data_IF_783695238543
#
_entry.id   IF_783695238543
#
_cell.length_a   1.000
_cell.length_b   1.000
_cell.length_c   1.000
_cell.angle_alpha   90.00
_cell.angle_beta   90.00
_cell.angle_gamma   90.00
#
_symmetry.space_group_name_H-M   'P 1'
#
loop_
_entity.id
_entity.type
_entity.pdbx_description
1 polymer ?
#
# COMPACT_ATOMS: atom_id res chain seq x y z
N UNK A 1 14.83 -5.92 -3.37
CA UNK A 1 14.34 -4.80 -4.52
C UNK A 1 13.94 -5.40 -5.20
N UNK A 2 12.28 -5.13 -5.30
CA UNK A 2 11.15 -5.12 -6.01
C UNK A 2 11.42 -4.65 -7.38
N UNK A 3 11.14 -5.27 -8.68
CA UNK A 3 10.87 -4.50 -9.82
C UNK A 3 10.88 -2.94 -10.12
N UNK A 4 9.63 -2.38 -9.21
CA UNK A 4 9.98 -1.15 -8.77
C UNK A 4 10.84 -0.45 -7.83
N UNK A 5 11.89 -1.38 -7.33
CA UNK A 5 13.06 -0.40 -6.38
C UNK A 5 12.87 -0.27 -5.47
N UNK A 6 11.40 -1.62 -4.69
CA UNK A 6 11.02 -1.62 -3.07
C UNK A 6 12.30 -2.05 -2.25
N UNK A 7 12.79 -1.21 -1.17
CA UNK A 7 13.95 -1.91 -0.72
C UNK A 7 13.30 -2.10 1.26
N UNK A 8 14.31 -2.72 2.20
CA UNK A 8 14.00 -2.59 3.67
C UNK A 8 12.67 -4.28 3.71
N UNK A 9 12.71 -4.23 4.89
CA UNK A 9 12.16 -5.55 4.91
C UNK A 9 10.20 -4.79 5.04
N UNK A 10 10.17 -3.83 5.32
CA UNK A 10 8.48 -3.32 5.00
C UNK A 10 8.43 -3.14 3.43
N UNK A 11 9.36 -3.02 2.30
CA UNK A 11 9.17 -2.61 1.20
C UNK A 11 8.96 -1.46 0.74
N UNK A 12 9.51 -0.60 0.96
CA UNK A 12 9.39 0.81 0.82
C UNK A 12 10.08 1.37 -0.40
N UNK A 13 9.54 2.24 -1.08
CA UNK A 13 10.13 2.94 -2.36
C UNK A 13 11.53 4.19 -1.18
N UNK A 14 12.66 3.94 -1.68
CA UNK A 14 13.45 5.00 -0.93
C UNK A 14 13.32 6.92 -1.13
N UNK A 15 11.85 7.16 -2.89
CA UNK A 15 11.48 8.49 -2.25
C UNK A 15 10.27 8.42 -0.83
N UNK A 16 9.71 7.60 -0.97
CA UNK A 16 8.83 7.24 0.04
C UNK A 16 9.22 7.43 1.43
N UNK A 17 10.20 6.59 1.81
CA UNK A 17 11.16 6.63 3.02
C UNK A 17 11.71 8.12 3.29
N UNK A 18 11.76 8.88 2.24
CA UNK A 18 12.84 10.18 2.28
C UNK A 18 11.91 11.06 2.53
N UNK A 19 10.25 10.68 1.71
CA UNK A 19 9.37 11.71 2.01
C UNK A 19 9.34 11.78 3.46
N UNK A 20 8.73 10.03 4.33
CA UNK A 20 8.58 9.90 5.42
C UNK A 20 9.88 10.30 6.91
N UNK A 21 11.00 10.41 6.30
CA UNK A 21 12.38 11.09 7.50
C UNK A 21 12.66 10.20 7.77
N UNK A 22 13.04 8.38 7.18
CA UNK A 22 13.33 7.57 7.99
C UNK A 22 14.34 7.10 7.01
N UNK A 23 15.61 5.67 7.83
CA UNK A 23 16.24 4.99 6.28
C UNK A 23 15.49 3.79 6.18
N UNK A 24 14.92 3.59 5.13
CA UNK A 24 14.53 1.83 5.01
C UNK A 24 15.25 0.97 5.22
N UNK A 25 16.53 1.23 5.40
CA UNK A 25 17.51 0.07 5.51
C UNK A 25 17.65 -0.37 7.27
N UNK A 26 16.94 0.75 7.81
CA UNK A 26 17.23 0.54 9.36
C UNK A 26 15.25 -0.77 9.45
N UNK A 27 15.49 -1.88 10.15
CA UNK A 27 14.33 -2.94 9.70
C UNK A 27 13.48 -1.89 11.46
N UNK A 28 13.95 -1.36 12.26
CA UNK A 28 13.06 -0.80 13.18
C UNK A 28 12.46 0.29 12.70
N UNK A 29 13.19 1.66 11.83
CA UNK A 29 12.75 2.67 11.64
C UNK A 29 11.93 1.88 10.55
N UNK A 30 11.86 1.03 9.25
CA UNK A 30 11.01 0.44 8.31
C UNK A 30 9.52 -0.12 9.19
N UNK A 31 9.91 -0.91 10.06
CA UNK A 31 8.97 -1.14 10.78
C UNK A 31 7.59 -0.31 10.78
N UNK A 32 8.51 1.09 12.02
CA UNK A 32 7.24 1.59 12.38
C UNK A 32 7.03 2.76 11.14
N UNK A 33 7.77 2.85 10.52
CA UNK A 33 7.41 3.60 9.00
C UNK A 33 5.98 3.03 8.33
N UNK A 34 6.20 1.28 8.19
CA UNK A 34 5.02 0.91 7.53
C UNK A 34 3.99 0.63 8.73
N UNK A 35 4.12 0.77 9.71
CA UNK A 35 2.65 0.62 10.71
C UNK A 35 1.79 1.90 10.50
N UNK A 36 2.99 3.15 10.94
CA UNK A 36 2.52 4.25 10.55
C UNK A 36 1.45 4.44 9.33
N UNK A 37 2.24 4.21 8.15
CA UNK A 37 1.36 4.57 7.00
C UNK A 37 0.49 3.73 7.20
N UNK A 38 0.57 2.73 7.56
CA UNK A 38 -0.95 1.89 7.32
C UNK A 38 -2.25 2.10 8.30
N UNK A 39 -1.36 2.75 9.26
CA UNK A 39 -2.44 3.15 10.49
C UNK A 39 -3.18 4.15 9.36
N UNK A 40 -2.36 5.31 8.59
CA UNK A 40 -2.91 6.65 8.02
C UNK A 40 -3.84 5.83 7.18
N UNK A 41 -3.43 4.70 6.42
CA UNK A 41 -4.56 4.71 4.95
C UNK A 41 -5.64 3.86 5.60
N UNK A 42 -5.53 3.15 7.14
CA UNK A 42 -6.89 2.77 6.88
C UNK A 42 -7.72 3.97 8.00
N UNK A 43 -7.59 4.87 8.62
CA UNK A 43 -7.81 5.91 8.49
C UNK A 43 -8.72 6.26 7.76
N UNK A 44 -7.87 6.50 6.59
CA UNK A 44 -7.98 7.74 5.44
C UNK A 44 -9.17 6.85 4.54
N UNK A 45 -8.94 5.65 4.31
CA UNK A 45 -10.21 4.95 3.78
C UNK A 45 -11.39 4.42 4.67
N UNK A 46 -11.82 4.87 5.59
CA UNK A 46 -12.61 4.99 6.97
C UNK A 46 -13.22 3.43 7.03
N UNK A 47 -11.93 2.95 7.69
CA UNK A 47 -11.66 1.33 8.23
C UNK A 47 -11.54 0.16 7.40
N UNK A 48 -11.88 0.71 5.68
CA UNK A 48 -11.66 -0.06 4.93
C UNK A 48 -10.08 -0.66 4.65
N UNK A 49 -9.58 -2.18 5.33
CA UNK A 49 -8.52 -2.49 5.14
C UNK A 49 -7.91 -2.77 3.76
N UNK A 50 -9.30 -3.29 2.91
CA UNK A 50 -8.94 -3.97 1.54
C UNK A 50 -8.50 -2.69 0.48
N UNK A 51 -8.98 -1.65 1.10
CA UNK A 51 -8.55 -0.54 0.36
C UNK A 51 -6.92 0.37 0.61
N UNK A 52 -7.11 0.09 2.01
CA UNK A 52 -5.79 0.57 2.39
C UNK A 52 -4.54 -0.54 2.21
N UNK A 53 -5.00 -1.51 1.92
CA UNK A 53 -3.39 -2.95 1.69
C UNK A 53 -3.78 -2.02 0.31
N UNK A 54 -4.85 -1.78 -0.80
CA UNK A 54 -4.32 -1.48 -2.29
C UNK A 54 -3.35 -0.36 -2.31
N UNK A 55 -3.79 0.31 -1.24
CA UNK A 55 -3.04 2.37 -1.18
C UNK A 55 -1.47 1.63 -0.77
N UNK A 56 -1.29 0.64 0.18
CA UNK A 56 0.08 -0.15 0.76
C UNK A 56 0.90 -0.43 -0.56
N UNK A 57 0.50 -1.14 -1.10
CA UNK A 57 1.25 -1.73 -2.43
C UNK A 57 1.07 -1.06 -3.39
N UNK A 58 -0.15 -0.37 -3.99
CA UNK A 58 0.20 0.32 -5.06
C UNK A 58 0.22 1.46 -5.64
N UNK A 59 -0.06 1.99 -4.15
CA UNK A 59 -0.35 3.48 -4.03
C UNK A 59 -2.02 4.13 -4.14
N UNK A 60 -2.31 5.12 -3.55
CA UNK A 60 -3.53 6.03 -3.41
C UNK A 60 -3.98 6.01 -4.50
N UNK A 61 -3.11 6.87 -5.72
CA UNK A 61 -3.41 7.06 -6.81
C UNK A 61 -4.18 5.69 -7.51
N UNK A 62 -3.74 4.34 -7.27
CA UNK A 62 -4.30 3.57 -7.99
C UNK A 62 -5.62 2.87 -7.40
N UNK A 63 -5.94 3.49 -6.05
CA UNK A 63 -7.23 3.16 -5.76
C UNK A 63 -7.85 4.04 -6.15
N UNK A 64 -7.42 5.25 -6.32
CA UNK A 64 -8.65 6.58 -6.88
C UNK A 64 -8.78 6.18 -8.23
N UNK A 65 -7.73 5.68 -9.04
CA UNK A 65 -7.95 5.22 -10.24
C UNK A 65 -8.98 3.90 -10.58
N UNK A 66 -8.90 2.89 -9.94
CA UNK A 66 -9.84 1.79 -10.13
C UNK A 66 -10.99 1.75 -9.51
N UNK A 67 -11.62 2.94 -8.39
CA UNK A 67 -12.69 3.76 -8.21
C UNK A 67 -13.38 4.32 -9.19
N UNK A 68 -12.42 5.34 -10.04
CA UNK A 68 -12.84 6.00 -11.01
C UNK A 68 -13.44 5.29 -12.25
N UNK A 69 -12.68 3.84 -12.52
CA UNK A 69 -12.88 3.15 -13.43
C UNK A 69 -13.90 2.44 -13.33
N UNK A 70 -14.32 1.57 -11.96
CA UNK A 70 -14.68 0.28 -11.75
C UNK A 70 -16.07 1.12 -10.53
N UNK A 71 -16.15 1.88 -10.57
CA UNK A 71 -17.16 2.28 -9.12
C UNK A 71 -16.71 1.84 -7.87
N UNK A 72 -17.12 2.60 -6.91
CA UNK A 72 -17.27 1.89 -5.44
C UNK A 72 -17.65 0.20 -4.88
N UNK A 73 -18.60 0.21 -6.26
CA UNK A 73 -18.39 -1.39 -5.34
C UNK A 73 -18.01 -2.42 -6.14
N UNK A 74 -17.13 -2.11 -7.08
CA UNK A 74 -16.25 -2.98 -8.27
C UNK A 74 -14.96 -2.22 -8.79
N UNK A 75 -14.11 -1.56 -7.75
CA UNK A 75 -12.81 -0.95 -7.89
C UNK A 75 -11.96 -1.82 -7.98
N UNK A 76 -12.10 -2.81 -6.99
CA UNK A 76 -10.94 -4.30 -6.83
C UNK A 76 -11.11 -4.90 -8.06
N UNK A 77 -11.88 -4.84 -8.81
CA UNK A 77 -11.69 -5.54 -10.29
C UNK A 77 -10.52 -4.66 -11.84
N UNK A 78 -10.84 -3.32 -10.96
CA UNK A 78 -9.89 -2.26 -11.73
C UNK A 78 -8.74 -2.10 -11.41
N UNK A 79 -8.20 -3.05 -10.53
CA UNK A 79 -6.54 -2.96 -9.94
C UNK A 79 -5.85 -3.71 -10.46
N UNK A 80 -4.30 -3.63 -10.57
CA UNK A 80 -3.47 -3.92 -10.80
C UNK A 80 -3.43 -5.75 -10.48
N UNK A 81 -3.01 -6.29 -11.20
CA UNK A 81 -3.07 -8.35 -10.75
C UNK A 81 -1.97 -8.49 -9.50
N UNK A 82 -1.20 -7.49 -9.30
CA UNK A 82 -0.06 -7.69 -8.02
C UNK A 82 -0.81 -7.03 -7.37
N UNK A 83 -1.37 -5.83 -7.23
CA UNK A 83 -2.29 -5.20 -5.95
C UNK A 83 -3.26 -6.49 -5.44
N UNK A 84 -4.22 -6.58 -6.22
CA UNK A 84 -5.66 -7.61 -5.74
C UNK A 84 -5.01 -9.02 -5.40
N UNK A 85 -3.52 -9.86 -5.62
CA UNK A 85 -2.95 -10.91 -4.97
C UNK A 85 -2.33 -10.17 -4.31
N UNK A 86 -1.52 -9.17 -3.30
CA UNK A 86 -1.14 -8.89 -2.25
C UNK A 86 -2.75 -8.91 -1.06
N UNK A 87 -3.63 -8.29 -1.76
CA UNK A 87 -4.76 -7.90 -1.13
C UNK A 87 -5.39 -9.29 -0.25
N UNK A 88 -5.25 -10.09 -1.32
CA UNK A 88 -5.67 -11.60 -1.47
C UNK A 88 -4.67 -12.04 -0.08
N UNK A 89 -3.66 -12.20 -0.24
CA UNK A 89 -2.52 -13.11 0.59
C UNK A 89 -2.28 -11.98 1.92
N UNK A 90 -2.19 -11.03 2.07
CA UNK A 90 -2.85 -10.45 3.30
C UNK A 90 -3.93 -10.83 4.17
N UNK A 91 -5.14 -10.65 3.19
CA UNK A 91 -6.23 -10.84 3.74
C UNK A 91 -7.13 -12.52 3.96
N UNK A 92 -6.20 -13.34 3.57
CA UNK A 92 -6.86 -14.58 2.83
C UNK A 92 -8.07 -14.42 2.55
N UNK A 93 -8.11 -14.55 1.68
CA UNK A 93 -9.40 -14.69 0.39
C UNK A 93 -8.97 -14.93 -0.95
#
# INVERSE_FOLDING_TARGET
>A
MSPAGAVGIAQFLPSTAAGLGFDPYDPIAALNGAAHLMANYNHNYGGNYAKALAAYNGGPGAVQNAVNGCGEANWMNCLPGETRNYIRTIMGI
#
